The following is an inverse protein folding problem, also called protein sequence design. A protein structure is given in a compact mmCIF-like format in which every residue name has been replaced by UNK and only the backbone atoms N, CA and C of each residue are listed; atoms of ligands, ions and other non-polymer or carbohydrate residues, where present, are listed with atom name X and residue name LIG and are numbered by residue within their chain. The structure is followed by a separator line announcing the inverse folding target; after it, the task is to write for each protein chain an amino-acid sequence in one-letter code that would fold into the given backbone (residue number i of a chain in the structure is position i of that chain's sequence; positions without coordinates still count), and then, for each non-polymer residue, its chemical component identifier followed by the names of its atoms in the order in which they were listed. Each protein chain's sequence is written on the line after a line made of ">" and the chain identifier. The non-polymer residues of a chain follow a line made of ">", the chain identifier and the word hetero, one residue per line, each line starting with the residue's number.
data_IF_445029014948
#
_entry.id   IF_445029014948
#
_cell.length_a   1.000
_cell.length_b   1.000
_cell.length_c   1.000
_cell.angle_alpha   90.00
_cell.angle_beta   90.00
_cell.angle_gamma   90.00
#
_symmetry.space_group_name_H-M   'P 1'
#
loop_
_entity.id
_entity.type
_entity.pdbx_description
1 polymer ?
#
# COMPACT_ATOMS: atom_id res chain seq x y z
N UNK A 1 -8.83 -1.28 24.83
CA UNK A 1 -8.18 0.00 23.70
C UNK A 1 -7.51 -1.14 22.16
N UNK A 2 -7.94 -0.90 21.66
CA UNK A 2 -7.96 -1.51 19.94
C UNK A 2 -6.58 -1.80 19.79
N UNK A 3 -5.85 -2.91 19.74
CA UNK A 3 -4.28 -3.05 19.12
C UNK A 3 -4.14 -2.29 17.85
N UNK A 4 -4.85 -1.82 16.80
CA UNK A 4 -4.32 -1.14 15.34
C UNK A 4 -5.01 -0.06 16.52
N UNK A 5 -5.06 0.51 17.15
CA UNK A 5 -4.82 2.33 17.17
C UNK A 5 -3.39 2.15 17.85
N UNK A 6 -3.19 1.19 18.66
CA UNK A 6 -2.03 1.27 18.90
C UNK A 6 -0.50 1.40 17.56
N UNK A 7 -1.02 0.64 16.38
CA UNK A 7 -0.02 0.37 15.43
C UNK A 7 -0.06 1.52 14.47
N UNK A 8 -1.00 2.35 14.32
CA UNK A 8 -1.39 3.21 13.39
C UNK A 8 0.08 4.19 13.37
N UNK A 9 0.59 3.93 12.70
CA UNK A 9 2.01 4.89 12.31
C UNK A 9 1.96 6.10 11.70
N UNK A 10 2.26 6.77 12.94
CA UNK A 10 2.62 8.26 12.76
C UNK A 10 3.94 8.73 11.98
N UNK A 11 3.59 9.98 11.13
CA UNK A 11 4.62 10.61 10.24
C UNK A 11 4.27 12.00 10.75
N UNK A 12 5.48 12.77 11.32
CA UNK A 12 5.54 13.97 12.02
C UNK A 12 4.51 14.50 12.65
N UNK A 13 4.62 13.38 13.44
CA UNK A 13 3.00 13.76 14.65
C UNK A 13 1.40 13.46 14.06
N UNK A 14 1.22 13.23 12.35
CA UNK A 14 0.10 12.94 12.02
C UNK A 14 -0.12 11.36 11.74
N UNK A 15 -1.46 10.97 12.44
CA UNK A 15 -1.38 9.71 12.17
C UNK A 15 -1.86 9.54 10.62
N UNK A 16 -1.60 8.01 10.11
CA UNK A 16 -1.21 7.71 8.51
C UNK A 16 -2.30 6.23 8.42
N UNK A 17 -1.69 5.36 8.31
CA UNK A 17 -1.86 4.52 7.63
C UNK A 17 -1.36 2.95 8.70
N UNK A 18 -1.48 1.62 8.18
CA UNK A 18 -0.81 0.64 9.09
C UNK A 18 0.88 0.00 7.83
N UNK A 19 1.43 -0.53 8.75
CA UNK A 19 2.17 -1.43 7.75
C UNK A 19 1.35 -2.87 7.72
N UNK A 20 2.30 -3.66 6.40
CA UNK A 20 1.41 -5.14 6.77
C UNK A 20 1.79 -6.04 7.38
N UNK A 21 2.88 -5.52 8.45
CA UNK A 21 3.03 -6.55 9.78
C UNK A 21 4.17 -5.32 10.84
N UNK A 22 3.53 -6.04 11.92
CA UNK A 22 4.16 -5.13 13.06
C UNK A 22 4.96 -5.67 14.02
N UNK A 23 6.09 -5.45 14.90
CA UNK A 23 6.10 -6.38 15.71
C UNK A 23 5.60 -6.49 17.40
N UNK A 24 5.52 -7.39 17.74
CA UNK A 24 4.73 -7.69 18.29
C UNK A 24 4.72 -7.29 20.01
N UNK A 25 5.91 -6.93 20.06
CA UNK A 25 5.92 -6.01 21.36
C UNK A 25 6.60 -4.59 21.30
N UNK A 26 7.23 -4.19 20.06
CA UNK A 26 7.45 -2.66 20.11
C UNK A 26 6.21 -1.82 18.94
N UNK A 27 5.62 -2.60 18.80
CA UNK A 27 4.46 -2.67 17.91
C UNK A 27 4.48 -2.00 16.63
N UNK A 28 5.83 -1.69 16.26
CA UNK A 28 6.66 -0.88 15.14
C UNK A 28 6.17 -1.75 14.10
N UNK A 29 6.20 -1.02 12.69
CA UNK A 29 6.62 -1.60 11.07
C UNK A 29 7.50 -2.13 11.09
N UNK A 30 7.17 -3.90 10.79
CA UNK A 30 8.33 -4.85 10.47
C UNK A 30 8.46 -5.39 9.69
N UNK A 31 9.57 -5.98 8.98
CA UNK A 31 10.00 -6.70 7.43
C UNK A 31 9.11 -7.85 7.78
N UNK A 32 8.62 -8.27 6.45
CA UNK A 32 8.06 -9.92 6.31
C UNK A 32 9.33 -10.56 5.26
N UNK A 33 8.72 -10.94 4.49
CA UNK A 33 9.50 -11.39 2.85
C UNK A 33 10.28 -10.37 3.05
N UNK A 34 11.55 -10.93 1.96
CA UNK A 34 12.87 -9.95 0.82
C UNK A 34 12.42 -8.46 0.69
N UNK A 35 10.61 -9.15 -0.50
CA UNK A 35 10.53 -7.38 -0.62
C UNK A 35 9.42 -7.06 -0.41
N UNK A 36 9.36 -7.40 1.19
CA UNK A 36 8.21 -6.85 2.06
C UNK A 36 9.01 -6.02 3.54
N UNK A 37 9.34 -4.69 2.89
CA UNK A 37 9.81 -3.98 4.02
C UNK A 37 9.02 -3.09 4.57
N UNK A 38 9.72 -2.77 5.82
CA UNK A 38 8.60 -1.35 6.76
C UNK A 38 8.22 -0.68 6.30
N UNK A 39 6.74 -0.40 6.05
CA UNK A 39 6.23 0.75 5.14
C UNK A 39 4.84 1.09 5.15
N UNK A 40 4.39 1.95 4.87
CA UNK A 40 2.88 2.34 4.75
C UNK A 40 2.22 1.59 3.57
N UNK A 41 1.07 0.15 4.29
CA UNK A 41 0.55 -0.69 3.43
C UNK A 41 -0.96 0.18 2.77
N UNK A 42 -1.00 0.24 1.50
CA UNK A 42 -2.24 -0.01 0.77
C UNK A 42 -2.62 -0.24 0.85
N UNK A 43 -2.44 -1.87 0.75
CA UNK A 43 -3.37 -3.19 0.65
C UNK A 43 -4.23 -3.38 1.65
N UNK A 44 -3.09 -3.56 2.96
CA UNK A 44 -3.66 -4.04 4.53
C UNK A 44 -4.77 -2.46 5.25
N UNK A 45 -4.08 -1.69 5.27
CA UNK A 45 -4.85 -0.90 5.48
C UNK A 45 -6.36 -0.52 4.91
N UNK A 46 -6.97 -0.85 3.88
CA UNK A 46 -8.07 -0.84 3.84
C UNK A 46 -9.11 -1.92 4.61
N UNK A 47 -8.35 -3.32 4.81
CA UNK A 47 -8.89 -3.94 5.98
C UNK A 47 -9.02 -3.67 7.20
N UNK A 48 -8.15 -2.94 7.71
CA UNK A 48 -7.99 -2.50 9.38
C UNK A 48 -9.14 -1.53 9.72
N UNK A 49 -9.04 -0.23 8.35
CA UNK A 49 -10.56 0.76 8.23
C UNK A 49 -11.47 -0.14 8.24
N UNK A 50 -11.69 -0.54 7.32
CA UNK A 50 -13.10 -1.26 7.15
C UNK A 50 -13.45 -2.21 8.60
N UNK A 51 -12.61 -3.03 9.01
CA UNK A 51 -12.83 -3.29 10.55
C UNK A 51 -13.01 -2.35 11.35
N UNK A 52 -12.57 -1.23 11.66
CA UNK A 52 -12.97 -0.28 12.46
C UNK A 52 -14.02 0.45 12.18
N UNK A 53 -14.55 1.05 11.02
CA UNK A 53 -15.66 1.71 10.79
C UNK A 53 -16.91 0.00 11.00
N UNK A 54 -16.48 -1.12 11.40
CA UNK A 54 -17.87 -1.91 11.41
C UNK A 54 -18.03 -1.85 13.29
N UNK A 55 -17.28 -1.12 13.66
CA UNK A 55 -17.28 -1.19 15.21
C UNK A 55 -18.48 -0.51 16.11
N UNK A 56 -19.60 -0.83 16.41
CA UNK A 56 -20.73 -0.85 16.97
C UNK A 56 -20.53 1.06 18.22
N UNK A 57 -20.58 2.02 17.84
CA UNK A 57 -20.59 3.41 18.64
C UNK A 57 -19.24 3.62 18.72
N UNK A 58 -18.35 3.70 17.90
CA UNK A 58 -17.00 3.96 17.64
C UNK A 58 -16.59 5.24 18.94
N UNK A 59 -15.28 4.92 19.38
CA UNK A 59 -14.72 6.19 20.60
C UNK A 59 -14.05 6.95 19.72
N UNK A 60 -14.10 8.18 19.92
CA UNK A 60 -13.58 9.06 19.35
C UNK A 60 -11.56 8.93 18.96
N UNK A 61 -11.12 7.58 19.44
CA UNK A 61 -10.11 7.66 18.88
C UNK A 61 -10.18 7.10 17.86
N UNK A 62 -10.92 5.85 17.82
CA UNK A 62 -11.20 4.86 16.96
C UNK A 62 -11.74 5.98 15.33
N UNK A 63 -12.30 6.63 15.57
CA UNK A 63 -13.17 7.76 14.69
C UNK A 63 -11.89 8.54 13.85
N UNK A 64 -10.82 9.27 15.14
CA UNK A 64 -9.85 9.99 14.57
C UNK A 64 -8.50 8.44 13.40
N UNK A 65 -8.80 8.04 13.95
CA UNK A 65 -7.83 6.37 13.59
C UNK A 65 -8.41 6.73 11.79
N UNK A 66 -9.87 6.46 11.71
CA UNK A 66 -10.20 5.72 10.05
C UNK A 66 -10.67 7.28 9.78
N UNK A 67 -10.66 8.62 9.88
CA UNK A 67 -10.66 9.87 9.27
C UNK A 67 -8.87 10.11 8.78
N UNK A 68 -7.86 9.84 9.68
CA UNK A 68 -6.32 9.83 9.14
C UNK A 68 -6.29 8.75 8.01
N UNK A 69 -6.48 7.47 8.21
CA UNK A 69 -6.38 6.64 7.25
C UNK A 69 -6.98 7.02 5.82
N UNK A 70 -8.40 7.62 5.82
CA UNK A 70 -9.00 7.97 4.77
C UNK A 70 -8.17 9.26 3.87
N UNK A 71 -7.90 10.47 4.92
CA UNK A 71 -6.97 11.30 4.29
C UNK A 71 -5.86 11.09 4.04
N UNK A 72 -4.79 9.95 4.47
CA UNK A 72 -3.97 9.60 4.01
C UNK A 72 -4.11 8.73 2.53
N UNK A 73 -4.94 7.72 2.44
CA UNK A 73 -5.46 7.31 0.77
C UNK A 73 -5.49 8.39 0.29
N UNK A 74 -6.51 9.61 0.07
CA UNK A 74 -6.51 10.62 -0.88
C UNK A 74 -4.96 11.33 -1.22
N UNK A 75 -4.33 11.46 0.05
CA UNK A 75 -3.16 12.35 -0.42
C UNK A 75 -2.20 11.09 -1.39
N UNK A 76 -2.25 9.94 -0.87
CA UNK A 76 -1.19 8.82 -2.04
C UNK A 76 -1.76 8.59 -2.98
N UNK A 77 -3.38 8.68 -3.05
CA UNK A 77 -3.54 8.74 -5.02
C UNK A 77 -3.20 8.89 -5.69
N UNK A 78 -3.34 7.64 -6.34
CA UNK A 78 -2.22 7.66 -7.87
C UNK A 78 -2.98 7.92 -8.73
N UNK A 79 -3.20 8.98 -9.81
CA UNK A 79 -3.94 9.03 -10.82
C UNK A 79 -3.27 9.30 -12.31
N UNK A 80 -3.55 9.24 -13.50
CA UNK A 80 -2.61 9.64 -15.01
C UNK A 80 -2.13 8.20 -15.08
N UNK A 81 -2.16 7.03 -14.52
CA UNK A 81 -1.92 6.31 -14.82
C UNK A 81 -2.47 4.32 -14.90
N UNK A 82 -2.07 3.97 -16.09
CA UNK A 82 -2.69 2.40 -15.58
C UNK A 82 -1.62 1.24 -15.81
N UNK A 83 -1.84 -0.09 -14.95
CA UNK A 83 -1.60 -1.38 -15.51
C UNK A 83 -1.76 -2.12 -16.79
N UNK A 84 -0.40 -1.98 -17.36
CA UNK A 84 -1.07 -3.02 -18.56
C UNK A 84 -0.33 -3.87 -18.87
N UNK A 85 -0.46 -4.95 -19.47
CA UNK A 85 0.16 -6.48 -20.02
C UNK A 85 0.32 -6.24 -21.24
N UNK A 86 1.67 -6.38 -21.22
CA UNK A 86 2.25 -6.31 -23.09
C UNK A 86 2.97 -7.17 -23.26
N UNK A 87 2.52 -7.79 -24.74
CA UNK A 87 2.88 -9.25 -24.91
C UNK A 87 3.76 -9.01 -24.80
N UNK A 88 4.92 -10.38 -24.27
CA UNK A 88 6.60 -10.67 -24.18
C UNK A 88 6.77 -11.97 -24.28
N UNK A 89 6.39 -12.67 -26.05
CA UNK A 89 6.88 -13.72 -25.80
C UNK A 89 8.12 -14.18 -25.64
N UNK A 90 8.35 -15.54 -25.08
CA UNK A 90 9.58 -16.37 -24.64
C UNK A 90 9.44 -16.02 -23.16
N UNK A 91 8.62 -14.93 -23.01
CA UNK A 91 8.96 -15.22 -21.30
C UNK A 91 8.10 -16.55 -20.44
N UNK A 92 8.01 -16.55 -19.10
CA UNK A 92 7.18 -17.29 -18.47
C UNK A 92 5.84 -17.52 -18.60
N UNK A 93 5.56 -15.92 -18.36
CA UNK A 93 3.79 -15.60 -18.64
C UNK A 93 3.51 -15.54 -19.85
N UNK A 94 4.40 -15.31 -21.28
CA UNK A 94 4.03 -14.78 -22.62
C UNK A 94 3.52 -12.86 -22.63
N UNK A 95 3.54 -12.48 -21.32
CA UNK A 95 3.71 -10.95 -20.69
C UNK A 95 4.19 -10.29 -20.22
N UNK A 96 4.49 -9.16 -20.00
CA UNK A 96 4.92 -8.08 -18.91
C UNK A 96 3.89 -6.96 -18.52
N UNK A 97 4.30 -6.80 -17.40
CA UNK A 97 3.25 -5.68 -16.49
C UNK A 97 3.97 -4.87 -16.81
N UNK A 98 3.59 -3.55 -16.92
CA UNK A 98 3.91 -2.11 -17.54
C UNK A 98 3.24 -1.03 -17.02
N UNK A 99 3.61 0.34 -16.55
CA UNK A 99 2.78 1.36 -16.01
C UNK A 99 2.64 2.10 -17.48
N UNK A 100 1.50 2.53 -17.46
CA UNK A 100 1.59 3.48 -18.99
C UNK A 100 0.67 4.71 -18.26
N UNK A 101 0.61 5.30 -19.05
CA UNK A 101 -0.36 6.90 -19.25
C UNK A 101 -1.33 6.49 -19.97
N UNK A 102 -2.17 6.95 -18.17
CA UNK A 102 -4.07 7.27 -18.97
C UNK A 102 -4.44 8.18 -18.02
N UNK A 103 -4.67 9.61 -18.23
CA UNK A 103 -5.12 10.57 -18.20
C UNK A 103 -6.75 10.25 -17.30
N UNK A 104 -7.27 9.34 -17.83
CA UNK A 104 -8.24 9.12 -17.76
C UNK A 104 -8.46 7.81 -16.81
N UNK A 105 -7.40 7.02 -16.40
CA UNK A 105 -8.07 6.06 -15.25
C UNK A 105 -8.24 6.51 -14.34
N UNK A 106 -9.05 5.22 -13.67
CA UNK A 106 -9.54 5.47 -12.28
C UNK A 106 -8.21 5.16 -11.39
N UNK A 107 -7.76 6.06 -10.14
CA UNK A 107 -7.30 5.88 -9.65
C UNK A 107 -6.70 4.68 -8.99
N UNK A 108 -5.39 4.67 -8.67
CA UNK A 108 -4.46 3.28 -8.26
C UNK A 108 -3.72 3.61 -6.67
N UNK A 109 -3.09 2.74 -6.13
CA UNK A 109 -2.49 3.16 -4.86
C UNK A 109 -1.08 1.90 -4.94
N UNK A 110 -0.10 2.68 -4.55
CA UNK A 110 1.12 1.33 -4.18
C UNK A 110 0.51 0.59 -3.08
N UNK A 111 0.94 -0.96 -3.26
CA UNK A 111 0.74 -2.33 -2.35
C UNK A 111 1.74 -1.21 -1.08
N UNK A 112 3.39 -0.79 -1.34
CA UNK A 112 3.80 -0.21 0.04
C UNK A 112 4.18 1.27 -0.36
N UNK A 113 4.17 1.82 0.48
CA UNK A 113 4.98 3.27 0.47
C UNK A 113 5.71 3.44 2.02
N UNK A 114 6.92 4.27 1.27
CA UNK A 114 7.92 4.72 1.91
C UNK A 114 7.57 5.59 3.47
N UNK A 115 7.79 5.01 4.41
CA UNK A 115 7.42 6.14 5.59
C UNK A 115 8.07 6.88 5.73
N UNK A 116 7.42 8.22 6.07
CA UNK A 116 7.84 9.85 5.90
C UNK A 116 7.87 10.45 4.51
N UNK A 117 8.09 9.86 3.27
CA UNK A 117 7.76 10.60 2.12
C UNK A 117 6.44 9.83 1.75
N UNK A 118 5.69 9.13 1.58
CA UNK A 118 4.67 8.12 0.87
C UNK A 118 5.38 8.36 -0.53
N UNK A 119 6.63 7.79 -0.95
CA UNK A 119 6.82 7.74 -1.81
C UNK A 119 6.44 6.00 -2.11
N UNK A 120 5.69 5.57 -3.10
CA UNK A 120 5.52 4.01 -3.28
C UNK A 120 6.78 3.45 -3.73
N UNK A 121 7.43 2.39 -3.30
CA UNK A 121 8.08 1.37 -3.27
C UNK A 121 8.13 0.06 -3.97
N UNK A 122 8.75 -0.32 -4.82
CA UNK A 122 9.19 -1.51 -5.11
C UNK A 122 10.22 -2.42 -4.75
N UNK A 123 10.29 -3.53 -4.54
CA UNK A 123 11.35 -4.45 -3.93
C UNK A 123 11.29 -6.13 -4.99
N UNK A 124 12.54 -6.37 -5.24
CA UNK A 124 12.60 -7.87 -5.96
C UNK A 124 13.42 -8.48 -4.23
N UNK A 125 13.74 -10.16 -5.24
CA UNK A 125 14.40 -10.97 -3.76
C UNK A 125 15.81 -10.78 -3.61
N UNK A 126 16.35 -8.91 -4.22
CA UNK A 126 17.46 -8.63 -3.96
C UNK A 126 17.41 -8.00 -2.83
N UNK A 127 15.79 -7.67 -1.93
CA UNK A 127 15.33 -6.90 -0.82
C UNK A 127 16.17 -5.20 -0.95
N UNK A 128 16.32 -4.75 -2.11
CA UNK A 128 16.52 -3.23 -2.95
C UNK A 128 15.19 -2.51 -3.32
N UNK A 129 15.18 -1.78 -2.18
CA UNK A 129 13.87 -0.58 -2.53
C UNK A 129 14.30 0.00 -3.76
N UNK A 130 13.40 -0.27 -4.73
CA UNK A 130 13.01 0.45 -6.02
C UNK A 130 12.07 1.51 -6.08
N UNK A 131 12.07 1.98 -7.05
CA UNK A 131 10.77 3.45 -6.96
C UNK A 131 10.06 3.28 -8.48
N UNK A 132 10.76 2.29 -9.13
CA UNK A 132 9.95 1.97 -10.32
C UNK A 132 9.68 0.56 -10.52
N UNK A 133 7.95 0.27 -10.98
CA UNK A 133 7.67 -0.68 -11.30
C UNK A 133 8.74 -1.76 -12.37
N UNK A 134 9.24 -1.23 -13.46
CA UNK A 134 10.28 -1.26 -14.53
C UNK A 134 11.65 -2.18 -14.07
N UNK A 135 12.29 -1.37 -12.30
CA UNK A 135 13.60 -1.33 -11.63
C UNK A 135 13.48 -2.77 -11.02
N UNK A 136 12.75 -3.71 -10.70
CA UNK A 136 12.60 -4.67 -10.35
C UNK A 136 12.35 -6.18 -10.99
N UNK A 137 12.91 -7.12 -11.20
CA UNK A 137 12.78 -8.10 -11.96
C UNK A 137 11.49 -8.84 -12.33
N UNK A 138 11.81 -9.45 -13.73
CA UNK A 138 10.16 -10.07 -14.31
C UNK A 138 9.27 -10.82 -13.05
N UNK A 139 9.66 -11.80 -12.36
CA UNK A 139 9.51 -12.61 -11.93
C UNK A 139 8.63 -12.03 -10.72
N UNK A 140 9.37 -10.83 -10.17
CA UNK A 140 8.01 -10.16 -9.01
C UNK A 140 7.53 -9.35 -9.83
N UNK A 141 7.63 -8.38 -10.62
CA UNK A 141 6.99 -7.35 -11.42
C UNK A 141 5.79 -7.67 -11.66
N UNK A 142 5.66 -9.35 -12.10
CA UNK A 142 4.73 -9.94 -12.86
C UNK A 142 3.70 -11.24 -11.75
N UNK A 143 4.43 -11.91 -11.02
CA UNK A 143 4.63 -12.75 -9.58
C UNK A 143 3.39 -11.84 -8.09
N UNK A 144 3.65 -10.90 -8.48
CA UNK A 144 2.87 -9.90 -7.28
C UNK A 144 2.45 -8.44 -7.52
N UNK A 145 1.13 -8.09 -7.25
CA UNK A 145 0.75 -7.02 -6.86
C UNK A 145 1.34 -6.17 -6.08
N UNK A 146 1.89 -4.61 -6.96
CA UNK A 146 1.98 -3.92 -6.45
C UNK A 146 1.23 -2.89 -6.74
N UNK A 147 0.22 -2.36 -7.42
CA UNK A 147 -0.80 -1.46 -7.16
C UNK A 147 -2.25 -2.02 -7.02
N UNK A 148 -3.15 -1.23 -6.30
CA UNK A 148 -4.26 -1.72 -5.77
C UNK A 148 -5.32 -0.89 -6.22
N UNK A 149 -5.82 -1.01 -6.51
CA UNK A 149 -7.28 0.04 -6.60
C UNK A 149 -8.43 0.09 -5.68
N UNK A 150 -8.82 -1.52 -4.60
CA UNK A 150 -9.43 -1.54 -3.71
C UNK A 150 -9.64 0.19 -2.53
N UNK A 151 -8.59 0.44 -2.42
CA UNK A 151 -9.30 1.70 -1.56
C UNK A 151 -9.99 2.54 -1.87
N UNK A 152 -10.56 2.73 -2.89
CA UNK A 152 -11.23 3.48 -3.67
C UNK A 152 -12.63 2.88 -3.12
N UNK A 153 -13.22 1.79 -2.09
CA UNK A 153 -13.98 1.74 -1.49
C UNK A 153 -14.32 2.38 -0.01
N UNK A 154 -13.59 3.20 0.36
CA UNK A 154 -13.19 3.89 0.92
C UNK A 154 -13.74 5.34 0.87
N UNK A 155 -13.93 5.63 -0.34
CA UNK A 155 -14.46 7.15 -0.84
C UNK A 155 -15.80 7.19 -1.05
N UNK A 156 -16.81 6.25 -1.24
CA UNK A 156 -17.90 5.80 -1.85
C UNK A 156 -19.09 6.24 -0.40
#
# INVERSE_FOLDING_TARGET
>A
MHPDLKTQVKVAGKLTAWCAQHDEKTLLPAKARAYEHPSLSGSETVGTVQFLMGIDHPSPEVTRAIQAAIAWFDAVRITGIRLERIAAPGTPRGYDQVVVEDPTAPPLWARFYEIGTNRPIFSGRDSVIKYRLSEIEYERRNGYRWYVDRPAILFK
#
